data_IF_013476401755
#
_entry.id   IF_013476401755
#
_cell.length_a   1.000
_cell.length_b   1.000
_cell.length_c   1.000
_cell.angle_alpha   90.00
_cell.angle_beta   90.00
_cell.angle_gamma   90.00
#
_symmetry.space_group_name_H-M   'P 1'
#
loop_
_entity.id
_entity.type
_entity.pdbx_description
1 polymer ?
#
# COMPACT_ATOMS: atom_id res chain seq x y z
N UNK A 1 16.07 -15.83 29.25
CA UNK A 1 15.51 -15.17 28.16
C UNK A 1 14.87 -14.15 28.96
N UNK A 2 14.24 -13.37 28.71
CA UNK A 2 12.79 -12.36 29.56
C UNK A 2 11.46 -12.88 29.04
N UNK A 3 10.74 -13.02 30.00
CA UNK A 3 9.49 -13.31 29.90
C UNK A 3 8.80 -12.16 30.46
N UNK A 4 7.70 -12.58 29.38
CA UNK A 4 6.66 -11.28 29.53
C UNK A 4 5.48 -11.48 31.26
N UNK A 5 5.37 -10.64 32.15
CA UNK A 5 5.08 -10.84 33.48
C UNK A 5 3.56 -11.34 33.68
N UNK A 6 3.26 -10.52 32.45
CA UNK A 6 1.70 -9.96 32.13
C UNK A 6 1.33 -10.22 30.58
N UNK A 7 0.21 -10.46 30.80
CA UNK A 7 -0.55 -10.43 28.81
C UNK A 7 -0.45 -9.42 28.37
N UNK A 8 -0.28 -8.97 27.14
CA UNK A 8 -0.45 -7.93 26.56
C UNK A 8 -2.11 -7.73 26.56
N UNK A 9 -2.99 -6.12 26.94
CA UNK A 9 -4.70 -6.15 26.54
C UNK A 9 -4.77 -6.14 25.40
N UNK A 10 -5.63 -6.51 25.51
CA UNK A 10 -6.57 -6.36 23.80
C UNK A 10 -6.36 -5.10 23.23
N UNK A 11 -6.83 -4.16 24.27
CA UNK A 11 -6.47 -3.12 23.32
C UNK A 11 -5.12 -3.12 22.75
N UNK A 12 -3.75 -2.84 23.54
CA UNK A 12 -2.64 -2.85 23.62
C UNK A 12 -2.11 -3.61 22.38
N UNK A 13 -2.45 -4.85 21.62
CA UNK A 13 -2.59 -5.91 20.90
C UNK A 13 -3.30 -5.21 19.48
N UNK A 14 -4.41 -4.78 19.70
CA UNK A 14 -4.97 -3.77 18.22
C UNK A 14 -4.45 -2.93 17.99
N UNK A 15 -3.93 -2.18 18.49
CA UNK A 15 -3.21 -1.00 18.18
C UNK A 15 -2.24 -1.26 17.72
N UNK A 16 -1.19 -2.35 18.29
CA UNK A 16 -0.02 -2.81 17.25
C UNK A 16 -0.74 -3.04 15.38
N UNK A 17 -1.66 -4.01 15.72
CA UNK A 17 -1.79 -4.69 14.82
C UNK A 17 -2.79 -3.85 13.42
N UNK A 18 -3.61 -2.21 14.31
CA UNK A 18 -3.59 -1.40 13.58
C UNK A 18 -2.69 -0.72 12.48
N UNK A 19 -1.38 -0.37 13.52
CA UNK A 19 -0.64 0.27 13.23
C UNK A 19 0.39 -0.57 11.56
N UNK A 20 0.47 -1.60 11.83
CA UNK A 20 0.62 -3.23 11.03
C UNK A 20 0.06 -3.06 9.57
N UNK A 21 -1.51 -2.93 9.73
CA UNK A 21 -2.48 -2.50 8.69
C UNK A 21 -2.75 -1.18 7.60
N UNK A 22 -2.04 -0.35 8.98
CA UNK A 22 -1.97 1.08 8.23
C UNK A 22 -0.97 1.24 7.00
N UNK A 23 -0.39 0.83 7.18
CA UNK A 23 1.48 0.41 6.09
C UNK A 23 0.30 0.39 4.62
N UNK A 24 -0.19 -0.57 5.04
CA UNK A 24 -1.25 -1.04 3.48
C UNK A 24 -1.66 -0.15 3.31
N UNK A 25 -2.81 0.52 3.71
CA UNK A 25 -3.27 1.85 3.22
C UNK A 25 -2.22 2.91 2.87
N UNK A 26 -1.41 2.96 3.41
CA UNK A 26 -0.29 4.27 2.76
C UNK A 26 0.31 3.76 1.62
N UNK A 27 0.85 2.68 1.49
CA UNK A 27 1.04 1.74 0.29
C UNK A 27 0.00 2.21 -0.73
N UNK A 28 -1.30 1.47 -0.79
CA UNK A 28 -2.40 2.02 -1.68
C UNK A 28 -2.42 2.95 -1.94
N UNK A 29 -2.81 4.18 -1.37
CA UNK A 29 -2.75 5.62 -1.38
C UNK A 29 -1.60 5.63 -2.38
N UNK A 30 -0.40 5.52 -2.16
CA UNK A 30 0.99 5.75 -3.29
C UNK A 30 0.62 4.80 -4.35
N UNK A 31 0.10 3.68 -4.29
CA UNK A 31 -0.22 3.06 -5.68
C UNK A 31 -0.88 3.50 -6.75
N UNK A 32 -1.83 4.03 -5.84
CA UNK A 32 -3.43 4.86 -6.31
C UNK A 32 -2.57 6.13 -7.52
N UNK A 33 -1.57 7.02 -6.20
CA UNK A 33 -1.19 8.15 -7.29
C UNK A 33 -0.17 7.55 -8.58
N UNK A 34 0.36 6.48 -8.91
CA UNK A 34 1.54 6.18 -9.20
C UNK A 34 0.69 5.78 -10.47
N UNK A 35 -0.39 4.63 -10.23
CA UNK A 35 -1.12 4.40 -11.43
C UNK A 35 -2.03 5.90 -12.34
N UNK A 36 -2.66 6.62 -11.13
CA UNK A 36 -3.40 8.17 -12.17
C UNK A 36 -2.01 8.62 -13.26
N UNK A 37 -0.56 8.55 -12.61
CA UNK A 37 0.37 9.33 -13.22
C UNK A 37 0.71 8.61 -14.32
N UNK A 38 1.04 7.31 -14.43
CA UNK A 38 1.04 6.53 -15.47
C UNK A 38 0.01 6.62 -16.79
N UNK A 39 -1.49 6.27 -16.17
CA UNK A 39 -2.40 6.83 -17.33
C UNK A 39 -2.51 7.89 -17.75
N UNK A 40 -1.84 8.92 -17.03
CA UNK A 40 -2.06 10.64 -17.87
C UNK A 40 -0.70 10.97 -18.26
N UNK A 41 0.10 9.70 -18.38
CA UNK A 41 1.34 10.46 -19.45
C UNK A 41 2.20 11.09 -18.62
N UNK A 42 2.49 11.11 -17.26
CA UNK A 42 3.04 12.58 -16.85
C UNK A 42 4.51 11.87 -15.74
N UNK A 43 4.29 10.46 -15.94
CA UNK A 43 5.56 9.79 -14.77
C UNK A 43 6.70 9.98 -15.95
N UNK A 44 7.26 10.80 -15.53
CA UNK A 44 9.17 10.41 -15.76
C UNK A 44 9.84 10.18 -15.19
N UNK A 45 9.92 9.21 -14.20
CA UNK A 45 10.70 8.53 -13.27
C UNK A 45 11.07 7.39 -13.36
N UNK A 46 10.38 6.62 -14.50
CA UNK A 46 10.58 4.99 -14.93
C UNK A 46 9.50 4.81 -16.15
N UNK A 47 9.94 3.86 -16.78
CA UNK A 47 9.52 3.48 -17.83
C UNK A 47 8.24 2.30 -17.61
N UNK A 48 6.80 2.31 -17.91
CA UNK A 48 6.08 1.86 -17.62
C UNK A 48 5.45 0.97 -19.36
N UNK A 49 6.17 -0.16 -19.48
CA UNK A 49 5.49 -0.64 -20.58
C UNK A 49 4.08 -0.71 -21.11
N UNK A 50 3.41 -0.36 -21.78
CA UNK A 50 1.79 -0.24 -21.66
C UNK A 50 1.91 -1.02 -23.10
N UNK A 51 1.57 -2.63 -22.50
CA UNK A 51 1.31 -3.32 -24.29
C UNK A 51 -0.37 -2.93 -24.81
N UNK A 52 -0.22 -2.09 -25.93
CA UNK A 52 -1.28 -1.42 -26.46
C UNK A 52 -2.55 -2.52 -27.25
N UNK A 53 -2.85 -3.36 -25.75
CA UNK A 53 -3.62 -4.59 -25.41
C UNK A 53 -5.11 -4.17 -24.67
N UNK A 54 -5.11 -2.76 -24.22
CA UNK A 54 -6.18 -2.32 -23.41
C UNK A 54 -6.95 -0.94 -23.85
N UNK A 55 -6.72 -0.44 -25.26
CA UNK A 55 -7.72 0.25 -25.74
C UNK A 55 -8.48 -0.39 -26.40
N UNK A 56 -8.78 -1.28 -26.22
CA UNK A 56 -10.71 -2.10 -26.32
C UNK A 56 -11.50 -1.84 -25.30
N UNK A 57 -11.57 -1.47 -24.47
CA UNK A 57 -12.12 -1.57 -23.32
C UNK A 57 -12.82 -0.04 -23.15
N UNK A 58 -13.24 0.76 -23.73
CA UNK A 58 -14.38 1.53 -23.51
C UNK A 58 -14.16 2.44 -21.86
#
# INVERSE_FOLDING_TARGET
MAVPKKKTSKAKRNQRSATWKGKAAVAAQRAMSIGKSVLSGRAQGFVYPVREADDEES
#
